data_IF_309390459518
#
_entry.id   IF_309390459518
#
_cell.length_a   1.000
_cell.length_b   1.000
_cell.length_c   1.000
_cell.angle_alpha   90.00
_cell.angle_beta   90.00
_cell.angle_gamma   90.00
#
_symmetry.space_group_name_H-M   'P 1'
#
loop_
_entity.id
_entity.type
_entity.pdbx_description
1 polymer ?
#
# COMPACT_ATOMS: atom_id res chain seq x y z
N UNK A 1 24.59 11.54 -15.83
CA UNK A 1 24.27 13.27 -16.03
C UNK A 1 23.49 13.47 -17.30
N UNK A 2 22.99 14.84 -17.30
CA UNK A 2 22.03 15.61 -17.71
C UNK A 2 22.78 16.37 -18.59
N UNK A 3 22.72 16.75 -19.65
CA UNK A 3 23.60 17.78 -20.34
C UNK A 3 22.54 18.95 -20.93
N UNK A 4 22.11 20.10 -20.34
CA UNK A 4 21.67 21.24 -21.03
C UNK A 4 22.62 21.37 -22.21
N UNK A 5 22.32 21.27 -23.70
CA UNK A 5 22.71 21.66 -24.45
C UNK A 5 21.83 23.16 -24.80
N UNK A 6 20.80 23.65 -25.31
CA UNK A 6 19.75 24.29 -25.85
C UNK A 6 18.57 24.98 -24.84
N UNK A 7 18.44 26.61 -24.64
CA UNK A 7 17.04 27.13 -24.19
C UNK A 7 17.32 27.97 -24.97
N UNK A 8 15.30 28.32 -25.24
CA UNK A 8 14.91 29.16 -26.29
C UNK A 8 13.96 29.43 -26.03
N UNK A 9 13.29 30.33 -26.14
CA UNK A 9 12.09 30.99 -25.50
C UNK A 9 11.61 32.37 -26.23
N UNK A 10 10.53 32.62 -26.27
CA UNK A 10 9.67 34.00 -26.80
C UNK A 10 8.24 34.42 -26.11
N UNK A 11 7.91 35.18 -26.31
CA UNK A 11 6.92 35.97 -25.54
C UNK A 11 6.81 35.63 -24.11
N UNK A 12 7.86 34.99 -23.77
CA UNK A 12 8.39 34.69 -22.15
C UNK A 12 8.05 36.16 -21.32
N UNK A 13 7.82 36.53 -20.43
CA UNK A 13 7.96 37.37 -19.58
C UNK A 13 8.28 38.85 -20.70
N UNK A 14 9.38 39.21 -20.73
CA UNK A 14 9.84 40.71 -20.94
C UNK A 14 10.00 40.35 -22.50
N UNK A 15 10.50 39.16 -22.50
CA UNK A 15 10.89 38.56 -23.95
C UNK A 15 9.59 39.19 -25.32
N UNK A 16 10.25 39.53 -26.96
CA UNK A 16 9.13 39.78 -27.49
C UNK A 16 8.91 38.29 -28.62
N UNK A 17 8.82 38.37 -29.96
CA UNK A 17 8.09 37.25 -30.49
C UNK A 17 9.09 36.54 -31.72
N UNK A 18 10.33 37.28 -31.15
CA UNK A 18 11.47 36.02 -31.77
C UNK A 18 12.27 35.79 -30.88
N UNK A 19 12.32 34.33 -31.13
CA UNK A 19 13.45 33.43 -30.18
C UNK A 19 14.74 33.93 -29.29
N UNK A 20 14.44 34.23 -28.45
CA UNK A 20 16.03 34.24 -27.65
C UNK A 20 16.41 33.00 -27.30
N UNK A 21 17.86 32.65 -27.82
CA UNK A 21 18.04 31.43 -27.83
C UNK A 21 19.41 31.60 -26.89
N UNK A 22 19.81 30.43 -26.11
CA UNK A 22 20.64 30.54 -25.56
C UNK A 22 21.57 29.11 -25.55
N UNK A 23 22.59 28.62 -25.81
CA UNK A 23 23.55 27.76 -26.32
C UNK A 23 24.59 27.04 -25.26
N UNK A 24 23.84 25.92 -24.46
CA UNK A 24 24.60 25.52 -22.95
C UNK A 24 25.93 24.85 -23.19
N UNK A 25 25.68 24.18 -24.95
CA UNK A 25 26.31 23.18 -25.13
C UNK A 25 27.66 23.41 -25.77
N UNK A 26 27.79 24.51 -25.83
CA UNK A 26 29.70 25.26 -26.92
C UNK A 26 30.67 24.96 -25.93
N UNK A 27 30.26 25.43 -24.96
CA UNK A 27 31.46 25.55 -23.36
C UNK A 27 31.15 25.29 -22.06
N UNK A 28 32.01 24.72 -22.11
CA UNK A 28 32.17 24.21 -20.20
C UNK A 28 31.75 25.41 -19.01
N UNK A 29 31.71 26.57 -19.25
CA UNK A 29 31.21 27.66 -18.59
C UNK A 29 30.61 28.52 -19.86
N UNK A 30 29.72 29.10 -19.52
CA UNK A 30 28.35 30.10 -20.09
C UNK A 30 28.36 31.86 -18.95
N UNK A 31 29.19 32.94 -19.22
CA UNK A 31 28.67 33.71 -18.42
C UNK A 31 27.36 34.74 -19.59
N UNK A 32 26.45 35.02 -18.93
CA UNK A 32 25.18 35.68 -19.30
C UNK A 32 25.72 37.45 -18.41
N UNK A 33 26.23 38.45 -19.56
CA UNK A 33 26.55 40.08 -18.33
C UNK A 33 24.93 40.32 -19.85
N UNK A 34 24.63 41.36 -18.44
CA UNK A 34 23.45 42.59 -18.58
C UNK A 34 22.94 43.12 -17.43
N UNK A 35 22.73 44.39 -17.78
CA UNK A 35 21.97 45.26 -17.23
C UNK A 35 20.86 45.12 -16.32
N UNK A 36 20.94 45.37 -15.31
CA UNK A 36 19.41 45.09 -14.46
C UNK A 36 17.98 44.98 -15.00
N UNK A 37 17.20 44.09 -15.20
CA UNK A 37 15.79 43.85 -16.01
C UNK A 37 16.12 43.43 -17.24
N UNK A 38 17.69 43.76 -17.66
CA UNK A 38 17.46 42.94 -19.26
C UNK A 38 17.10 41.34 -19.42
N UNK A 39 16.50 41.12 -18.38
CA UNK A 39 15.97 39.41 -18.50
C UNK A 39 16.74 38.01 -18.00
N UNK A 40 18.28 38.38 -17.37
CA UNK A 40 19.14 37.52 -17.01
C UNK A 40 18.82 36.58 -16.22
N UNK A 41 17.61 37.05 -15.19
CA UNK A 41 17.32 36.13 -14.26
C UNK A 41 16.05 35.42 -15.21
N UNK A 42 15.04 35.67 -16.33
CA UNK A 42 14.05 34.98 -17.27
C UNK A 42 14.95 33.62 -17.77
N UNK A 43 16.05 33.64 -18.18
CA UNK A 43 16.87 32.35 -18.38
C UNK A 43 16.19 30.97 -17.16
N UNK A 44 16.66 31.30 -16.10
CA UNK A 44 16.00 30.27 -15.24
C UNK A 44 14.83 30.32 -15.16
N UNK A 45 14.11 31.50 -15.12
CA UNK A 45 12.26 30.63 -14.91
C UNK A 45 12.25 30.20 -16.31
N UNK A 46 12.54 30.60 -17.45
CA UNK A 46 12.31 29.56 -19.14
C UNK A 46 12.90 28.10 -18.78
N UNK A 47 13.90 27.63 -18.13
CA UNK A 47 14.10 26.47 -17.89
C UNK A 47 12.97 25.83 -16.90
N UNK A 48 13.31 26.32 -15.83
CA UNK A 48 12.08 25.75 -14.93
C UNK A 48 10.63 25.24 -15.54
N UNK A 49 9.94 26.14 -16.03
CA UNK A 49 8.97 26.68 -16.98
C UNK A 49 8.92 25.18 -17.72
N UNK A 50 9.69 25.16 -18.55
CA UNK A 50 9.93 24.17 -20.11
C UNK A 50 10.20 22.90 -19.71
N UNK A 51 10.92 22.11 -18.07
CA UNK A 51 10.86 21.47 -16.71
C UNK A 51 9.53 20.97 -16.40
N UNK A 52 9.20 21.77 -15.41
CA UNK A 52 8.46 21.46 -14.35
C UNK A 52 7.09 22.25 -14.55
N UNK A 53 6.87 23.22 -15.73
CA UNK A 53 5.66 24.02 -15.71
C UNK A 53 5.56 25.14 -14.60
N UNK A 54 6.58 25.51 -14.17
CA UNK A 54 6.63 26.54 -12.99
C UNK A 54 7.13 27.61 -13.14
N UNK A 55 7.66 28.50 -13.19
CA UNK A 55 9.10 29.66 -12.68
C UNK A 55 9.87 29.39 -11.87
N UNK A 56 11.25 29.51 -11.63
CA UNK A 56 12.28 29.66 -10.39
C UNK A 56 11.65 30.86 -9.59
N UNK A 57 11.13 32.07 -10.31
CA UNK A 57 10.70 33.28 -8.86
C UNK A 57 9.22 33.26 -8.60
N UNK A 58 8.34 33.41 -7.70
CA UNK A 58 7.73 33.33 -7.21
C UNK A 58 6.17 33.93 -8.31
N UNK A 59 6.11 33.57 -9.62
CA UNK A 59 5.62 34.45 -10.72
C UNK A 59 4.40 33.46 -11.18
N UNK A 60 3.04 34.22 -11.03
CA UNK A 60 1.80 33.18 -10.77
C UNK A 60 1.90 33.05 -13.25
N UNK A 61 1.50 31.74 -13.75
CA UNK A 61 1.58 31.34 -14.74
C UNK A 61 1.13 32.70 -15.63
N UNK A 62 -0.50 32.87 -15.62
CA UNK A 62 -0.65 33.87 -16.57
C UNK A 62 0.71 35.38 -16.92
N UNK A 63 1.16 35.64 -15.69
CA UNK A 63 2.16 36.79 -15.64
C UNK A 63 3.18 36.18 -16.38
N UNK A 64 3.48 34.90 -16.80
CA UNK A 64 4.78 34.50 -17.70
C UNK A 64 4.53 35.27 -19.28
N UNK A 65 3.57 35.09 -19.82
CA UNK A 65 2.99 35.46 -21.30
C UNK A 65 3.81 37.03 -21.62
N UNK A 66 4.37 37.70 -22.21
CA UNK A 66 4.62 38.74 -22.97
C UNK A 66 3.27 39.61 -22.52
N UNK A 67 2.97 40.98 -22.01
CA UNK A 67 1.93 41.39 -21.79
C UNK A 67 1.80 42.52 -23.08
N UNK A 68 2.54 42.88 -23.69
CA UNK A 68 2.29 43.37 -24.89
C UNK A 68 1.92 42.39 -26.37
N UNK A 69 2.38 41.19 -26.70
CA UNK A 69 1.79 40.22 -27.34
C UNK A 69 0.39 39.54 -27.01
N UNK A 70 0.55 39.27 -25.83
CA UNK A 70 -0.58 38.06 -24.78
C UNK A 70 -0.70 36.83 -25.30
N UNK A 71 -0.10 36.42 -26.60
CA UNK A 71 -0.16 35.09 -26.82
C UNK A 71 0.92 34.44 -27.14
N UNK A 72 1.13 33.47 -27.85
CA UNK A 72 2.50 32.13 -28.35
C UNK A 72 3.81 31.96 -28.02
N UNK A 73 3.07 32.46 -26.21
CA UNK A 73 4.43 32.46 -25.37
C UNK A 73 4.79 30.76 -25.69
N UNK A 74 6.04 30.64 -25.83
CA UNK A 74 6.73 29.00 -25.65
C UNK A 74 7.97 29.23 -25.38
N UNK A 75 8.37 28.52 -24.44
CA UNK A 75 9.60 28.33 -24.12
C UNK A 75 9.57 26.31 -24.78
N UNK A 76 11.78 26.16 -24.88
CA UNK A 76 11.78 25.15 -25.41
C UNK A 76 13.51 24.87 -24.54
N UNK A 77 13.59 23.38 -24.26
CA UNK A 77 14.90 23.19 -23.62
C UNK A 77 15.27 22.11 -24.63
N UNK A 78 16.50 21.86 -24.69
CA UNK A 78 17.10 20.24 -25.51
C UNK A 78 18.50 19.90 -24.13
N UNK A 79 18.18 18.85 -23.69
CA UNK A 79 19.40 18.11 -23.24
C UNK A 79 19.70 16.54 -23.77
N UNK A 80 20.74 16.33 -23.32
CA UNK A 80 20.91 14.90 -23.14
C UNK A 80 21.34 14.15 -21.75
N UNK A 81 20.52 12.70 -21.60
CA UNK A 81 20.84 11.69 -20.57
C UNK A 81 21.81 11.02 -21.60
N UNK A 82 23.03 10.79 -21.12
CA UNK A 82 24.05 9.27 -21.74
C UNK A 82 23.83 9.73 -23.55
N UNK A 83 23.36 9.27 -24.03
CA UNK A 83 23.38 8.73 -25.62
C UNK A 83 21.74 9.63 -26.44
N UNK A 84 20.86 9.60 -25.74
CA UNK A 84 19.48 9.85 -25.95
C UNK A 84 19.40 11.43 -25.72
N UNK A 85 18.76 11.93 -27.12
CA UNK A 85 18.40 13.39 -26.70
C UNK A 85 17.08 13.98 -26.49
N UNK A 86 17.09 14.44 -25.82
CA UNK A 86 15.38 15.45 -25.28
C UNK A 86 14.86 16.57 -25.56
N UNK A 87 14.00 16.83 -25.83
CA UNK A 87 13.21 18.24 -26.23
C UNK A 87 12.28 18.48 -25.90
N UNK A 88 11.77 19.30 -24.56
CA UNK A 88 10.08 19.81 -24.15
C UNK A 88 10.46 20.93 -24.80
N UNK A 89 9.03 20.89 -25.15
CA UNK A 89 8.10 22.39 -25.62
C UNK A 89 7.45 22.24 -24.68
N UNK A 90 7.07 23.79 -24.24
CA UNK A 90 6.20 23.92 -22.86
C UNK A 90 5.43 25.30 -23.71
N UNK A 91 4.12 25.54 -23.54
CA UNK A 91 3.45 26.93 -24.33
C UNK A 91 2.74 27.21 -23.35
N UNK A 92 1.86 28.33 -23.47
CA UNK A 92 0.84 29.12 -23.02
C UNK A 92 0.09 30.03 -23.93
N UNK A 93 -1.21 29.82 -24.29
CA UNK A 93 -1.48 30.79 -25.04
C UNK A 93 -0.72 30.61 -27.01
N UNK A 94 -1.06 29.00 -27.28
CA UNK A 94 -1.80 28.01 -26.86
C UNK A 94 -1.08 26.82 -25.66
N UNK A 95 -1.88 26.22 -24.70
CA UNK A 95 -1.37 25.57 -23.90
C UNK A 95 -0.40 24.23 -25.01
N UNK A 96 0.64 24.22 -24.57
CA UNK A 96 1.34 23.07 -25.36
C UNK A 96 2.55 22.49 -24.06
N UNK A 97 2.09 21.30 -24.07
CA UNK A 97 3.49 20.08 -23.74
C UNK A 97 3.95 19.14 -24.47
N UNK A 98 5.05 18.87 -25.16
CA UNK A 98 5.60 17.97 -25.58
C UNK A 98 6.57 18.23 -25.29
N UNK A 99 7.26 16.04 -25.24
CA UNK A 99 8.42 15.64 -25.16
C UNK A 99 8.69 15.31 -26.40
N UNK A 100 9.76 15.38 -26.84
CA UNK A 100 10.55 14.66 -27.71
C UNK A 100 11.89 14.19 -27.83
N UNK A 101 12.14 12.31 -28.18
CA UNK A 101 13.04 11.88 -27.59
C UNK A 101 13.73 11.40 -29.10
N UNK A 102 15.08 11.95 -29.21
CA UNK A 102 15.52 11.58 -30.47
C UNK A 102 14.44 11.97 -31.78
N UNK A 103 14.52 13.34 -31.83
CA UNK A 103 13.28 14.08 -32.87
C UNK A 103 12.00 13.83 -32.86
N UNK A 104 11.48 12.21 -32.08
CA UNK A 104 10.37 11.92 -32.40
C UNK A 104 9.32 12.30 -30.78
N UNK A 105 8.37 12.43 -31.43
CA UNK A 105 7.46 13.10 -30.36
C UNK A 105 6.35 11.75 -29.29
N UNK A 106 7.08 11.95 -28.28
CA UNK A 106 6.78 10.80 -27.48
C UNK A 106 4.62 10.76 -27.83
N UNK A 107 4.56 9.22 -27.96
CA UNK A 107 3.03 9.20 -27.74
C UNK A 107 1.90 9.78 -26.63
N UNK A 108 1.46 10.51 -26.57
CA UNK A 108 0.37 11.68 -25.59
C UNK A 108 -0.82 11.22 -25.67
N UNK A 109 -1.21 10.03 -25.65
CA UNK A 109 -2.41 9.17 -25.30
C UNK A 109 -3.01 9.62 -23.62
N UNK A 110 -1.88 10.06 -22.97
CA UNK A 110 -2.24 10.40 -21.51
C UNK A 110 -2.31 11.87 -21.02
N UNK A 111 -2.73 11.96 -20.11
CA UNK A 111 -3.23 12.90 -19.66
C UNK A 111 -1.76 13.88 -18.86
N UNK A 112 -1.88 15.39 -19.22
CA UNK A 112 -0.77 16.04 -19.26
C UNK A 112 0.35 15.82 -18.01
N UNK A 113 -0.83 15.55 -16.67
CA UNK A 113 -0.51 15.26 -15.45
C UNK A 113 0.48 14.43 -15.34
N UNK A 114 -0.10 13.20 -16.07
CA UNK A 114 1.21 11.54 -16.54
C UNK A 114 2.47 12.00 -17.04
N UNK A 115 2.20 12.97 -18.65
CA UNK A 115 3.35 13.13 -18.35
C UNK A 115 4.93 14.15 -17.88
N UNK A 116 4.12 15.03 -16.93
CA UNK A 116 4.56 15.69 -15.89
C UNK A 116 5.39 14.74 -15.23
N UNK A 117 4.87 13.95 -14.51
CA UNK A 117 5.31 12.71 -13.38
C UNK A 117 6.01 12.08 -14.49
N UNK A 118 5.68 11.39 -15.52
CA UNK A 118 7.36 10.41 -16.73
C UNK A 118 8.68 11.47 -16.27
N UNK A 119 7.91 12.81 -17.29
CA UNK A 119 9.38 13.72 -16.91
C UNK A 119 9.80 13.77 -15.94
N UNK A 120 9.52 14.31 -14.82
CA UNK A 120 10.12 14.25 -13.43
C UNK A 120 10.64 13.04 -12.83
N UNK A 121 10.00 11.70 -13.22
CA UNK A 121 10.26 10.99 -12.27
C UNK A 121 11.32 9.89 -13.00
N UNK A 122 10.96 9.65 -14.43
CA UNK A 122 11.50 8.75 -15.38
C UNK A 122 12.66 9.05 -16.13
N UNK A 123 12.38 10.36 -16.62
CA UNK A 123 13.38 11.01 -17.68
C UNK A 123 14.56 11.80 -16.37
N UNK A 124 14.00 12.55 -15.85
CA UNK A 124 14.73 13.64 -15.04
C UNK A 124 15.33 13.17 -13.91
N UNK A 125 14.40 12.46 -13.37
CA UNK A 125 14.62 11.37 -12.23
C UNK A 125 14.74 12.72 -10.92
N UNK A 126 14.09 13.54 -10.97
CA UNK A 126 14.52 15.10 -9.95
C UNK A 126 13.04 16.06 -10.25
N UNK A 127 12.46 16.23 -9.13
CA UNK A 127 11.32 17.10 -8.64
C UNK A 127 11.91 18.19 -8.86
N UNK A 128 11.35 19.37 -8.95
CA UNK A 128 11.17 21.06 -8.69
C UNK A 128 11.81 21.20 -7.91
N UNK A 129 11.95 20.79 -6.48
CA UNK A 129 12.48 21.34 -5.36
C UNK A 129 13.42 20.84 -5.39
N UNK A 130 13.97 19.66 -5.57
CA UNK A 130 15.36 18.82 -6.13
C UNK A 130 16.07 19.61 -7.05
N UNK A 131 15.79 19.95 -8.02
CA UNK A 131 16.35 21.06 -9.07
C UNK A 131 16.59 22.10 -8.92
N UNK A 132 15.96 23.24 -8.39
CA UNK A 132 15.96 23.98 -7.73
C UNK A 132 16.94 24.55 -6.37
N UNK A 133 17.57 23.30 -5.88
CA UNK A 133 18.24 23.31 -4.95
C UNK A 133 19.73 22.25 -5.35
N UNK A 134 19.80 21.93 -6.01
CA UNK A 134 21.00 21.24 -6.70
C UNK A 134 21.77 21.98 -7.87
N UNK A 135 20.56 22.58 -9.20
CA UNK A 135 20.87 23.06 -10.51
C UNK A 135 21.22 24.37 -10.32
N UNK A 136 20.35 25.18 -9.77
CA UNK A 136 19.79 26.93 -9.55
C UNK A 136 19.97 26.67 -8.21
N UNK A 137 21.84 27.91 -8.25
CA UNK A 137 22.40 28.26 -6.74
C UNK A 137 21.97 29.75 -6.92
N UNK A 138 20.87 29.97 -7.09
CA UNK A 138 19.97 31.61 -7.36
C UNK A 138 20.43 32.63 -5.94
N UNK A 139 20.74 33.72 -5.54
CA UNK A 139 20.52 34.43 -4.66
C UNK A 139 19.39 34.59 -4.18
N UNK A 140 17.99 35.20 -5.09
CA UNK A 140 16.76 35.72 -4.59
C UNK A 140 15.95 35.16 -3.48
N UNK A 141 15.87 33.84 -4.70
CA UNK A 141 14.62 33.12 -4.25
C UNK A 141 15.25 31.48 -3.22
N UNK A 142 16.54 31.61 -3.57
CA UNK A 142 17.13 30.33 -3.00
C UNK A 142 16.99 29.86 -1.27
N UNK A 143 16.39 29.22 -0.79
CA UNK A 143 16.71 28.37 0.90
C UNK A 143 17.84 27.68 1.10
N UNK A 144 18.73 27.83 1.93
CA UNK A 144 19.49 27.15 1.81
C UNK A 144 19.19 26.23 2.34
N UNK A 145 20.03 24.82 1.83
CA UNK A 145 19.39 23.07 1.72
C UNK A 145 19.27 23.11 3.68
N UNK A 146 20.06 23.44 4.36
CA UNK A 146 20.02 23.72 5.89
C UNK A 146 18.49 24.30 6.68
N UNK A 147 18.36 25.12 5.54
CA UNK A 147 16.75 25.93 6.05
C UNK A 147 15.11 25.31 5.78
N UNK A 148 15.75 24.05 4.67
CA UNK A 148 14.80 23.49 4.25
C UNK A 148 14.41 22.67 5.25
N UNK A 149 12.54 22.19 5.61
CA UNK A 149 12.26 21.30 5.94
C UNK A 149 12.88 19.56 6.19
N UNK A 150 13.02 18.95 7.07
CA UNK A 150 13.19 17.79 7.40
C UNK A 150 12.97 16.79 5.88
N UNK A 151 11.70 17.18 5.46
CA UNK A 151 10.90 16.27 4.83
C UNK A 151 11.87 15.88 3.38
N UNK A 152 11.82 17.90 3.22
CA UNK A 152 12.42 18.37 1.94
C UNK A 152 13.69 18.09 1.44
N UNK A 153 14.75 18.24 3.13
CA UNK A 153 16.03 17.78 2.79
C UNK A 153 16.04 16.48 3.01
N UNK A 154 14.95 15.53 3.38
CA UNK A 154 15.43 13.93 2.78
C UNK A 154 15.06 13.65 1.55
N UNK A 155 13.63 14.20 0.61
CA UNK A 155 13.60 14.52 -1.22
C UNK A 155 14.62 14.84 -1.75
N UNK A 156 15.26 16.12 -1.31
CA UNK A 156 16.79 16.34 -2.21
C UNK A 156 17.30 15.37 -2.13
N UNK A 157 17.95 14.46 -1.13
CA UNK A 157 19.47 13.89 -0.91
C UNK A 157 18.82 12.38 -1.96
N UNK A 158 17.49 12.28 -1.69
CA UNK A 158 16.69 10.92 -2.21
C UNK A 158 16.78 11.02 -3.82
N UNK A 159 17.08 11.88 -4.40
CA UNK A 159 16.71 12.74 -5.89
C UNK A 159 18.36 12.62 -6.03
N UNK A 160 18.89 13.65 -4.86
CA UNK A 160 20.37 13.72 -5.51
C UNK A 160 21.49 12.19 -5.84
N UNK A 161 21.19 10.83 -5.13
CA UNK A 161 21.41 9.91 -5.04
C UNK A 161 20.92 8.69 -5.40
N UNK A 162 19.96 8.88 -6.29
CA UNK A 162 18.57 8.06 -7.01
C UNK A 162 18.53 6.91 -5.93
N UNK A 163 17.85 7.27 -4.84
CA UNK A 163 17.71 6.15 -4.00
C UNK A 163 16.18 6.02 -3.67
N UNK A 164 15.15 6.69 -4.05
CA UNK A 164 13.93 6.80 -4.03
C UNK A 164 13.00 5.32 -3.98
N UNK A 165 13.70 4.66 -4.89
CA UNK A 165 13.44 3.22 -4.68
C UNK A 165 13.28 2.61 -3.25
N UNK A 166 14.39 3.27 -2.08
CA UNK A 166 14.21 2.48 -0.82
C UNK A 166 13.04 3.47 0.05
N UNK A 167 12.71 4.67 -0.63
CA UNK A 167 11.39 5.28 0.08
C UNK A 167 10.50 4.30 -0.37
N UNK A 168 10.28 4.35 -1.39
CA UNK A 168 8.95 3.95 -2.56
C UNK A 168 8.69 1.96 -1.76
N UNK A 169 10.24 1.18 -1.57
CA UNK A 169 10.26 -0.26 -0.51
C UNK A 169 9.45 0.07 0.47
N UNK A 170 10.18 0.78 1.36
CA UNK A 170 9.64 1.38 2.68
C UNK A 170 7.61 1.52 2.93
N UNK A 171 7.61 2.10 1.44
CA UNK A 171 5.54 2.55 2.09
C UNK A 171 5.01 1.32 1.92
N UNK A 172 5.84 0.80 0.38
CA UNK A 172 5.13 -0.57 0.33
C UNK A 172 5.21 -2.23 1.80
N UNK A 173 6.37 -2.15 2.08
CA UNK A 173 6.29 -2.86 3.41
C UNK A 173 5.48 -2.14 4.38
N UNK A 174 5.44 -0.88 4.75
CA UNK A 174 4.82 -0.96 5.85
C UNK A 174 3.20 -0.84 5.82
N UNK A 175 2.85 -0.55 4.52
CA UNK A 175 1.12 -0.93 4.24
C UNK A 175 1.23 -2.66 3.89
N UNK A 176 2.15 -3.81 3.66
CA UNK A 176 2.03 -4.86 3.84
C UNK A 176 2.28 -5.38 5.17
N UNK A 177 2.68 -4.48 5.99
CA UNK A 177 2.95 -4.59 7.67
C UNK A 177 1.68 -4.21 8.08
N UNK A 178 0.96 -3.72 7.88
CA UNK A 178 -0.12 -3.00 8.17
C UNK A 178 -1.58 -4.02 8.08
N UNK A 179 -1.68 -4.86 6.75
CA UNK A 179 -2.49 -5.09 6.29
C UNK A 179 -2.44 -6.77 7.27
N UNK A 180 -0.63 -7.22 7.11
CA UNK A 180 -0.60 -8.63 7.96
C UNK A 180 -0.86 -8.21 9.61
N UNK A 181 -0.24 -7.37 9.97
CA UNK A 181 -1.08 -7.21 11.54
C UNK A 181 -2.37 -7.07 11.92
N UNK A 182 -3.16 -6.80 11.06
CA UNK A 182 -5.03 -6.45 11.24
C UNK A 182 -5.34 -7.96 10.46
N UNK A 183 -4.83 -8.69 10.07
CA UNK A 183 -5.04 -10.27 9.54
C UNK A 183 -4.70 -10.76 10.81
N UNK A 184 -3.83 -10.73 11.70
CA UNK A 184 -3.25 -11.30 12.60
C UNK A 184 -4.29 -11.18 13.43
N UNK A 185 -4.64 -9.99 13.97
CA UNK A 185 -5.48 -9.76 14.67
C UNK A 185 -7.08 -10.23 14.73
N UNK A 186 -7.40 -10.01 13.32
CA UNK A 186 -8.80 -11.04 13.29
C UNK A 186 -8.40 -12.28 13.84
N UNK A 187 -7.45 -12.91 13.26
CA UNK A 187 -7.33 -14.59 13.33
C UNK A 187 -7.31 -14.64 15.01
N UNK A 188 -6.55 -14.06 15.26
CA UNK A 188 -6.51 -14.19 16.62
C UNK A 188 -7.65 -13.97 17.73
N UNK A 189 -8.65 -13.26 17.36
CA UNK A 189 -9.95 -12.48 18.26
C UNK A 189 -10.54 -14.14 17.31
N UNK A 190 -10.71 -14.82 16.35
CA UNK A 190 -11.26 -15.81 15.58
C UNK A 190 -10.91 -17.35 16.37
N UNK A 191 -9.70 -17.25 16.69
CA UNK A 191 -8.65 -18.09 18.18
C UNK A 191 -9.87 -18.50 19.07
N UNK A 192 -9.40 -17.63 20.10
CA UNK A 192 -9.92 -16.52 21.02
C UNK A 192 -11.25 -17.08 21.49
N UNK A 193 -12.31 -16.63 20.47
CA UNK A 193 -13.84 -17.22 20.38
C UNK A 193 -13.91 -18.39 19.90
N UNK A 194 -13.13 -19.34 19.43
CA UNK A 194 -13.24 -20.70 18.69
C UNK A 194 -13.18 -21.65 20.08
N UNK A 195 -12.21 -21.04 20.97
CA UNK A 195 -11.60 -21.25 22.50
C UNK A 195 -12.57 -21.30 23.26
N UNK A 196 -13.65 -20.49 23.56
CA UNK A 196 -14.43 -20.14 24.46
C UNK A 196 -15.59 -21.27 23.61
N UNK A 197 -15.95 -21.31 22.82
CA UNK A 197 -16.91 -22.36 22.25
C UNK A 197 -16.27 -24.21 22.92
N UNK A 198 -14.89 -24.12 22.54
CA UNK A 198 -14.79 -25.49 22.56
C UNK A 198 -15.44 -25.69 24.10
N UNK A 199 -14.44 -24.56 25.13
CA UNK A 199 -14.80 -24.12 26.72
C UNK A 199 -15.88 -24.64 27.08
N UNK A 200 -17.33 -23.44 26.34
CA UNK A 200 -18.84 -23.76 26.48
C UNK A 200 -19.05 -25.34 26.82
N UNK A 201 -18.84 -25.78 25.20
CA UNK A 201 -18.96 -27.47 24.77
C UNK A 201 -18.83 -28.21 25.90
N UNK A 202 -17.44 -28.11 26.07
CA UNK A 202 -16.85 -29.19 27.27
C UNK A 202 -18.24 -29.10 28.36
N UNK A 203 -17.97 -27.99 28.90
CA UNK A 203 -19.41 -27.67 30.35
C UNK A 203 -20.25 -28.47 29.82
N UNK A 204 -20.76 -28.01 28.82
CA UNK A 204 -22.32 -28.62 28.52
C UNK A 204 -22.06 -30.08 28.04
N UNK A 205 -20.90 -30.85 27.68
CA UNK A 205 -21.02 -32.26 28.17
C UNK A 205 -20.66 -32.95 29.28
N UNK A 206 -20.09 -31.80 30.21
CA UNK A 206 -19.91 -32.70 31.56
C UNK A 206 -21.56 -32.37 32.59
N UNK A 207 -22.30 -31.49 31.86
CA UNK A 207 -23.63 -31.41 32.64
C UNK A 207 -24.23 -32.41 32.33
N UNK A 208 -24.22 -32.90 30.67
CA UNK A 208 -25.12 -33.61 29.85
C UNK A 208 -24.93 -34.98 30.78
N UNK A 209 -23.30 -35.54 31.03
CA UNK A 209 -23.26 -37.04 31.48
C UNK A 209 -23.23 -36.57 32.88
N UNK A 210 -23.18 -36.12 33.67
CA UNK A 210 -24.20 -36.08 35.23
C UNK A 210 -25.22 -36.10 35.07
N UNK A 211 -25.90 -35.63 34.54
CA UNK A 211 -27.90 -35.45 34.25
C UNK A 211 -28.11 -36.88 33.66
N UNK A 212 -27.16 -37.24 32.75
CA UNK A 212 -27.41 -38.68 32.77
C UNK A 212 -27.27 -39.80 33.59
N UNK A 213 -25.80 -39.80 34.07
CA UNK A 213 -25.65 -40.40 35.38
C UNK A 213 -26.40 -40.68 36.53
N UNK A 214 -26.84 -39.11 36.64
CA UNK A 214 -28.15 -39.43 37.91
C UNK A 214 -29.28 -40.08 37.38
N UNK A 215 -29.99 -39.69 36.21
CA UNK A 215 -31.08 -40.62 35.34
C UNK A 215 -30.47 -41.78 35.58
N UNK A 216 -29.77 -42.83 34.99
CA UNK A 216 -29.36 -44.19 35.32
C UNK A 216 -29.50 -44.70 36.67
N UNK A 217 -28.77 -43.93 37.48
CA UNK A 217 -28.57 -44.10 38.72
C UNK A 217 -29.80 -44.50 39.54
N UNK A 218 -30.60 -43.16 39.46
CA UNK A 218 -32.11 -43.31 39.79
C UNK A 218 -32.77 -44.34 39.51
N UNK A 219 -32.94 -44.66 37.66
CA UNK A 219 -33.66 -45.78 37.03
C UNK A 219 -33.15 -47.13 37.60
N UNK A 220 -32.01 -47.15 38.05
CA UNK A 220 -31.34 -48.64 38.43
C UNK A 220 -32.07 -48.68 40.36
N UNK A 221 -32.27 -47.63 40.90
CA UNK A 221 -32.75 -47.57 42.32
C UNK A 221 -34.14 -47.91 42.23
N UNK A 222 -34.65 -47.29 41.37
CA UNK A 222 -36.34 -47.53 40.80
C UNK A 222 -36.43 -49.08 40.32
N UNK A 223 -34.96 -49.88 39.70
CA UNK A 223 -35.73 -51.33 39.67
C UNK A 223 -35.27 -52.00 40.27
N UNK A 224 -33.85 -51.75 41.20
CA UNK A 224 -33.69 -52.46 42.11
C UNK A 224 -35.03 -52.11 43.19
N UNK A 225 -35.80 -51.31 43.67
CA UNK A 225 -37.36 -51.27 44.30
C UNK A 225 -38.19 -52.53 43.94
N UNK A 226 -38.23 -51.98 42.24
CA UNK A 226 -39.56 -52.84 41.80
C UNK A 226 -39.13 -54.08 42.37
N UNK A 227 -38.03 -54.37 41.65
CA UNK A 227 -37.31 -56.54 42.18
C UNK A 227 -37.70 -56.27 43.14
N UNK A 228 -37.17 -55.79 44.27
CA UNK A 228 -37.66 -56.11 45.63
C UNK A 228 -39.03 -56.31 46.06
N UNK A 229 -40.06 -55.92 45.11
CA UNK A 229 -41.53 -55.63 45.60
C UNK A 229 -41.66 -56.52 44.95
N UNK A 230 -41.51 -57.12 43.60
CA UNK A 230 -41.03 -58.47 42.73
C UNK A 230 -41.21 -59.59 43.49
N UNK A 231 -40.15 -59.57 44.35
CA UNK A 231 -39.60 -60.80 44.76
C UNK A 231 -40.49 -61.05 46.28
N UNK A 232 -41.34 -60.40 46.74
CA UNK A 232 -42.76 -60.11 47.21
C UNK A 232 -43.87 -60.58 47.01
N UNK A 233 -44.34 -60.31 45.62
CA UNK A 233 -45.26 -61.04 44.88
C UNK A 233 -44.80 -62.24 43.98
N UNK A 234 -45.02 -63.68 45.02
CA UNK A 234 -44.40 -64.60 44.20
C UNK A 234 -44.86 -64.90 42.42
N UNK A 235 -45.29 -64.23 41.37
CA UNK A 235 -45.92 -65.21 40.56
C UNK A 235 -45.77 -63.66 39.19
N UNK A 236 -44.35 -63.37 38.95
CA UNK A 236 -44.22 -62.90 37.38
C UNK A 236 -43.05 -62.85 36.64
N UNK A 237 -43.05 -64.11 36.04
CA UNK A 237 -41.61 -64.35 35.41
C UNK A 237 -41.37 -63.31 34.00
N UNK A 238 -42.83 -63.06 33.41
CA UNK A 238 -42.75 -62.01 32.14
C UNK A 238 -42.70 -60.97 31.81
N UNK A 239 -42.54 -60.42 33.45
CA UNK A 239 -42.47 -59.21 33.68
C UNK A 239 -41.28 -58.59 33.88
N UNK A 240 -40.38 -59.67 33.86
CA UNK A 240 -38.85 -59.95 34.16
C UNK A 240 -38.24 -59.59 32.95
N UNK A 241 -38.40 -59.84 31.64
CA UNK A 241 -37.99 -59.68 30.39
C UNK A 241 -38.22 -58.39 30.03
N UNK A 242 -39.51 -57.91 29.86
CA UNK A 242 -40.20 -56.43 29.42
C UNK A 242 -39.09 -55.49 30.31
N UNK A 243 -38.47 -55.76 31.31
CA UNK A 243 -37.90 -54.97 32.57
C UNK A 243 -36.32 -54.70 31.47
N UNK A 244 -36.04 -56.10 31.27
CA UNK A 244 -34.68 -55.78 30.61
C UNK A 244 -34.74 -55.50 29.34
N UNK A 245 -35.69 -55.48 28.52
CA UNK A 245 -35.98 -54.93 26.87
C UNK A 245 -35.71 -52.98 27.63
N UNK A 246 -36.30 -52.45 28.65
CA UNK A 246 -36.07 -51.20 28.68
C UNK A 246 -34.99 -50.94 29.46
N UNK A 247 -34.29 -51.90 29.72
CA UNK A 247 -32.90 -51.22 30.18
C UNK A 247 -31.91 -51.36 29.14
N UNK A 248 -32.20 -52.58 28.21
CA UNK A 248 -31.44 -52.48 26.71
C UNK A 248 -31.63 -51.13 25.74
N UNK A 249 -32.84 -50.21 25.83
CA UNK A 249 -33.50 -49.13 25.19
C UNK A 249 -32.60 -48.03 26.06
N UNK A 250 -32.55 -47.61 27.57
CA UNK A 250 -31.79 -47.09 28.23
C UNK A 250 -30.26 -47.03 27.75
N UNK A 251 -29.68 -48.53 27.51
CA UNK A 251 -27.97 -47.92 27.37
C UNK A 251 -28.31 -47.56 25.84
N UNK A 252 -28.94 -47.66 24.95
CA UNK A 252 -29.14 -46.82 23.36
C UNK A 252 -28.73 -45.66 23.34
N UNK A 253 -29.07 -44.61 24.61
CA UNK A 253 -28.95 -43.35 24.93
C UNK A 253 -28.05 -43.18 25.69
N UNK A 254 -26.70 -44.05 26.09
CA UNK A 254 -25.92 -44.06 26.47
C UNK A 254 -24.75 -43.71 25.42
N UNK A 255 -25.59 -44.97 24.19
CA UNK A 255 -24.75 -44.79 22.71
C UNK A 255 -24.72 -43.88 21.90
N UNK A 256 -25.91 -43.39 22.15
CA UNK A 256 -26.09 -42.12 21.29
C UNK A 256 -25.64 -40.33 21.90
N UNK A 257 -25.01 -40.94 23.65
CA UNK A 257 -24.55 -39.77 24.02
C UNK A 257 -22.92 -40.09 23.64
N UNK A 258 -22.45 -41.55 23.75
CA UNK A 258 -20.79 -41.68 23.00
C UNK A 258 -20.81 -41.42 21.34
N UNK A 259 -21.87 -41.36 20.85
CA UNK A 259 -21.76 -40.97 19.40
C UNK A 259 -21.51 -39.42 19.62
N UNK A 260 -22.16 -38.38 20.07
CA UNK A 260 -22.06 -37.31 20.33
C UNK A 260 -20.75 -36.62 21.05
N UNK A 261 -20.19 -37.30 21.65
CA UNK A 261 -18.81 -37.12 21.82
C UNK A 261 -17.83 -37.52 21.55
N UNK A 262 -18.04 -39.06 20.41
CA UNK A 262 -17.12 -38.72 19.44
C UNK A 262 -16.98 -37.76 18.08
N UNK A 263 -18.74 -36.83 17.87
CA UNK A 263 -18.63 -35.98 17.13
C UNK A 263 -17.76 -35.06 17.32
N UNK A 264 -17.93 -34.56 18.40
CA UNK A 264 -17.30 -33.16 19.57
C UNK A 264 -16.29 -33.62 19.65
N UNK A 265 -15.06 -34.45 19.52
CA UNK A 265 -13.95 -34.56 20.00
C UNK A 265 -13.25 -34.87 18.08
N UNK A 266 -14.11 -35.27 17.65
CA UNK A 266 -13.39 -35.36 15.92
C UNK A 266 -13.78 -33.63 15.53
N UNK A 267 -14.48 -32.83 15.82
CA UNK A 267 -14.79 -31.30 15.81
C UNK A 267 -13.18 -30.64 16.83
N UNK A 268 -13.19 -31.04 17.85
CA UNK A 268 -12.32 -30.16 18.24
C UNK A 268 -11.20 -30.69 17.74
N UNK A 269 -10.31 -31.96 17.16
CA UNK A 269 -9.31 -32.38 16.56
C UNK A 269 -9.50 -31.52 15.09
N UNK A 270 -10.34 -31.13 14.44
CA UNK A 270 -10.09 -30.40 13.06
C UNK A 270 -10.43 -28.98 13.44
N UNK A 271 -10.49 -28.68 14.90
CA UNK A 271 -10.43 -27.02 15.14
C UNK A 271 -8.66 -26.96 15.85
N UNK A 272 -8.72 -27.96 16.34
CA UNK A 272 -6.73 -27.54 16.64
C UNK A 272 -5.78 -28.00 15.48
N UNK A 273 -6.62 -28.86 14.74
CA UNK A 273 -5.58 -28.19 13.37
C UNK A 273 -6.02 -27.40 12.27
N UNK A 274 -6.70 -26.65 12.50
CA UNK A 274 -6.97 -25.40 12.11
C UNK A 274 -6.30 -23.98 12.57
N UNK A 275 -6.16 -24.18 14.21
CA UNK A 275 -5.76 -23.19 14.68
C UNK A 275 -4.03 -23.54 14.73
N UNK A 276 -3.17 -24.95 14.34
CA UNK A 276 -2.12 -24.95 14.15
C UNK A 276 -1.88 -24.51 12.50
N UNK A 277 -2.66 -24.67 11.83
CA UNK A 277 -2.47 -23.86 10.53
C UNK A 277 -2.16 -22.63 10.67
N UNK A 278 -3.16 -22.44 11.04
CA UNK A 278 -3.32 -20.57 11.26
C UNK A 278 -2.01 -19.81 11.92
N UNK A 279 -1.07 -20.69 13.13
CA UNK A 279 -0.17 -20.16 13.91
C UNK A 279 1.26 -20.40 12.60
N UNK A 280 1.05 -21.27 12.04
CA UNK A 280 2.03 -21.47 10.74
C UNK A 280 1.82 -20.10 9.86
N UNK A 281 0.65 -20.06 9.44
CA UNK A 281 0.21 -18.86 8.79
C UNK A 281 0.82 -17.46 8.89
N UNK A 282 0.72 -17.68 9.92
CA UNK A 282 1.12 -16.31 11.21
C UNK A 282 2.67 -16.27 11.52
N UNK A 283 3.37 -16.99 11.58
CA UNK A 283 5.10 -17.68 11.74
C UNK A 283 5.15 -16.90 10.44
N UNK A 284 4.96 -17.22 9.30
CA UNK A 284 5.13 -17.17 7.74
C UNK A 284 5.23 -15.74 7.25
N UNK A 285 3.67 -15.10 7.69
CA UNK A 285 3.47 -14.13 7.51
C UNK A 285 4.02 -13.08 8.18
N UNK A 286 4.52 -13.36 9.49
CA UNK A 286 6.21 -12.41 10.07
C UNK A 286 6.88 -12.37 10.13
N UNK A 287 7.71 -13.67 9.42
CA UNK A 287 8.71 -13.51 8.39
C UNK A 287 9.16 -13.01 7.35
N UNK A 288 8.02 -13.27 6.81
CA UNK A 288 8.49 -12.96 4.79
C UNK A 288 8.01 -11.59 5.19
N UNK A 289 7.95 -10.85 4.59
CA UNK A 289 7.66 -9.10 4.11
C UNK A 289 7.30 -9.38 2.65
N UNK A 290 7.50 -10.61 2.01
CA UNK A 290 7.24 -10.37 0.59
C UNK A 290 6.82 -11.98 0.09
N UNK A 291 6.17 -12.30 -0.87
CA UNK A 291 6.34 -13.81 -1.29
C UNK A 291 7.24 -14.33 -1.77
N UNK A 292 7.72 -15.86 -1.30
CA UNK A 292 8.74 -16.03 -1.70
C UNK A 292 8.62 -16.94 -3.03
N UNK A 293 7.53 -16.70 -4.06
CA UNK A 293 6.70 -17.45 -4.47
C UNK A 293 6.72 -17.22 -5.74
N UNK A 294 6.23 -15.49 -5.91
CA UNK A 294 6.04 -14.55 -6.99
C UNK A 294 6.45 -13.35 -6.67
N UNK A 295 7.53 -12.92 -6.18
CA UNK A 295 8.19 -11.49 -5.88
C UNK A 295 7.26 -10.40 -6.05
#
# INVERSE_FOLDING_TARGET
VILFSKVRYKNFLSTGNLFTEIDLGEHSTTLIVGENGAGKSTFLDAITFALFGKPFRNINKPQLVNSINEKDCVVEIEFFIGKTNYKVVRGIKPNIFEIYVDGSLLNQDAKAKDYQDYLEKVILKMNYKSFTQIVILGSTNFTPFMQLSAADRRTVIEDLLDIQIFSSMNVIVKSKIHTLKDEAAQLKIQIDNTKDKIELHKKHLDELKKNSKELVDAKKQEVVENKASLSQLENDATSKEVEIDNLVNETSDEDNTTKKFQKLNNLEAKIEGNIQKLEKDIEFYSVNSTCPTCD
#
